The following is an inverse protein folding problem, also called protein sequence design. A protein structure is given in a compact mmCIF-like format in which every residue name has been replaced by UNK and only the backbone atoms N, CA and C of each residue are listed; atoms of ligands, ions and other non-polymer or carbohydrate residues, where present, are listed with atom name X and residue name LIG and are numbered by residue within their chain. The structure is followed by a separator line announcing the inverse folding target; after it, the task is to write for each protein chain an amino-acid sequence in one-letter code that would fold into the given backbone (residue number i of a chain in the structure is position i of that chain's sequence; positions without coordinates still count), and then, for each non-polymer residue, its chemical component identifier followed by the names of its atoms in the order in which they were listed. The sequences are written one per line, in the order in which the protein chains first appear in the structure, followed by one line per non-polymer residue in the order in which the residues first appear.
data_IF_238750341788
#
_entry.id   IF_238750341788
#
_cell.length_a   1.000
_cell.length_b   1.000
_cell.length_c   1.000
_cell.angle_alpha   90.00
_cell.angle_beta   90.00
_cell.angle_gamma   90.00
#
_symmetry.space_group_name_H-M   'P 1'
#
loop_
_entity.id
_entity.type
_entity.pdbx_description
1 polymer ?
#
# COMPACT_ATOMS: atom_id res chain seq x y z
N UNK A 1 -8.09 13.89 -25.53
CA UNK A 1 -7.01 14.27 -24.41
C UNK A 1 -7.71 13.72 -23.13
N UNK A 2 -7.37 12.73 -23.03
CA UNK A 2 -7.69 11.83 -22.36
C UNK A 2 -7.55 12.20 -20.45
N UNK A 3 -8.28 12.07 -19.80
CA UNK A 3 -8.22 12.61 -18.39
C UNK A 3 -6.96 11.48 -18.14
N UNK A 4 -5.50 11.94 -17.68
CA UNK A 4 -4.90 11.04 -16.87
C UNK A 4 -5.31 11.43 -15.70
N UNK A 5 -6.31 10.18 -15.25
CA UNK A 5 -6.51 10.59 -13.42
C UNK A 5 -5.36 10.00 -13.06
N UNK A 6 -4.78 11.36 -12.41
CA UNK A 6 -3.82 10.80 -11.45
C UNK A 6 -4.46 10.32 -10.34
N UNK A 7 -4.79 8.58 -10.61
CA UNK A 7 -4.95 7.40 -9.74
C UNK A 7 -3.78 7.50 -8.34
N UNK A 8 -4.12 8.53 -8.00
CA UNK A 8 -3.06 8.07 -6.65
C UNK A 8 -3.09 6.78 -6.09
N UNK A 9 -2.22 6.10 -6.49
CA UNK A 9 -1.49 4.45 -5.79
C UNK A 9 -1.06 4.55 -4.85
N UNK A 10 -1.50 3.48 -3.92
CA UNK A 10 -0.83 3.93 -2.73
C UNK A 10 -0.32 2.30 -3.08
N UNK A 11 0.97 2.33 -2.67
CA UNK A 11 2.31 1.10 -3.09
C UNK A 11 2.65 0.42 -1.46
N UNK A 12 1.89 -0.63 -1.43
CA UNK A 12 2.31 -1.58 0.24
C UNK A 12 3.40 -2.10 -0.19
N UNK A 13 4.93 -2.32 0.57
CA UNK A 13 5.21 -3.35 0.68
C UNK A 13 5.73 -3.58 2.19
N UNK A 14 5.86 -5.24 2.24
CA UNK A 14 6.45 -5.68 3.60
C UNK A 14 8.09 -5.51 3.15
N UNK A 15 9.18 -5.39 4.09
CA UNK A 15 10.44 -5.94 4.01
C UNK A 15 10.98 -7.24 4.46
N UNK A 16 10.05 -7.55 5.19
CA UNK A 16 10.54 -8.94 5.37
C UNK A 16 10.21 -10.48 5.06
N UNK A 17 8.65 -10.18 4.15
CA UNK A 17 8.05 -11.07 3.20
C UNK A 17 7.70 -10.84 2.08
N UNK A 18 7.60 -11.49 0.75
CA UNK A 18 7.10 -10.98 -0.93
C UNK A 18 5.92 -10.58 -1.00
N UNK A 19 5.59 -9.43 0.10
CA UNK A 19 3.99 -9.36 0.16
C UNK A 19 3.99 -7.54 -0.24
N UNK A 20 3.70 -7.25 -1.58
CA UNK A 20 3.72 -6.17 -2.90
C UNK A 20 2.16 -6.26 -3.18
N UNK A 21 1.62 -4.59 -3.05
CA UNK A 21 0.35 -4.44 -3.59
C UNK A 21 0.61 -3.54 -3.55
N UNK A 22 -0.15 -2.95 -4.69
CA UNK A 22 -1.27 -1.19 -5.48
C UNK A 22 -2.49 -1.39 -4.88
N UNK A 23 -2.90 -0.19 -4.36
CA UNK A 23 -3.94 0.00 -3.42
C UNK A 23 -4.49 1.84 -4.75
N UNK A 24 -5.73 2.06 -4.98
CA UNK A 24 -6.21 3.26 -5.48
C UNK A 24 -6.31 4.18 -4.01
N UNK A 25 -6.64 3.72 -2.60
CA UNK A 25 -7.00 4.32 -1.97
C UNK A 25 -5.86 4.35 -0.57
N UNK A 26 -5.96 5.41 -0.04
CA UNK A 26 -4.91 5.52 1.41
C UNK A 26 -5.69 4.48 2.58
N UNK A 27 -7.02 4.59 2.65
CA UNK A 27 -7.29 3.82 3.54
C UNK A 27 -7.38 2.37 3.80
N UNK A 28 -7.71 1.56 2.00
CA UNK A 28 -7.08 0.67 1.84
C UNK A 28 -5.53 -0.11 2.26
N UNK A 29 -4.93 0.78 1.77
CA UNK A 29 -3.04 0.37 2.34
C UNK A 29 -3.03 0.28 3.59
N UNK A 30 -3.69 1.35 4.20
CA UNK A 30 -3.51 1.82 5.89
C UNK A 30 -3.65 0.33 6.43
N UNK A 31 -5.00 0.01 6.33
CA UNK A 31 -5.96 -1.33 6.79
C UNK A 31 -4.89 -1.86 6.71
N UNK A 32 -4.24 -2.88 4.97
CA UNK A 32 -3.83 -3.66 5.51
C UNK A 32 -2.67 -3.71 5.81
N UNK A 33 -1.35 -2.52 6.08
CA UNK A 33 -0.34 -2.28 6.43
C UNK A 33 -0.75 -2.64 8.30
N UNK A 34 -1.76 -1.92 8.66
CA UNK A 34 -1.71 -2.80 10.19
C UNK A 34 -2.33 -3.81 10.64
N UNK A 35 -3.09 -4.48 9.64
CA UNK A 35 -3.48 -5.91 10.00
C UNK A 35 -2.31 -7.02 9.91
N UNK A 36 -1.06 -6.72 8.69
CA UNK A 36 -0.37 -7.34 8.44
C UNK A 36 0.94 -7.26 9.40
N UNK A 37 0.63 -5.87 10.05
CA UNK A 37 1.54 -5.51 11.33
C UNK A 37 1.33 -6.55 12.84
N UNK A 38 0.32 -6.99 12.59
CA UNK A 38 -0.42 -6.86 13.95
C UNK A 38 -0.28 -8.21 13.70
N UNK A 39 -0.91 -8.95 12.75
CA UNK A 39 -0.91 -10.91 12.29
C UNK A 39 1.13 -11.10 12.62
N UNK A 40 1.96 -10.64 11.79
CA UNK A 40 2.79 -10.94 11.78
C UNK A 40 4.24 -10.50 12.34
N UNK A 41 3.92 -9.16 12.62
CA UNK A 41 4.93 -8.39 13.58
C UNK A 41 6.12 -7.65 12.74
N UNK A 42 6.16 -7.94 10.92
CA UNK A 42 6.61 -7.25 9.92
C UNK A 42 6.54 -6.07 9.48
N UNK A 43 7.43 -5.13 8.77
CA UNK A 43 8.00 -3.85 8.82
C UNK A 43 6.99 -3.66 7.81
N UNK A 44 5.73 -3.20 7.68
CA UNK A 44 5.20 -3.21 5.98
C UNK A 44 5.62 -1.70 5.88
N UNK A 45 6.04 -1.05 4.78
CA UNK A 45 5.52 0.52 4.16
C UNK A 45 4.78 0.85 3.34
N UNK A 46 4.09 1.55 3.22
CA UNK A 46 3.41 2.18 2.25
C UNK A 46 3.73 3.33 1.78
N UNK A 47 3.77 3.83 0.19
CA UNK A 47 4.70 4.79 -0.55
C UNK A 47 3.44 5.28 -0.99
N UNK A 48 3.41 6.75 -1.86
CA UNK A 48 2.06 7.23 -2.54
C UNK A 48 2.52 7.76 -3.65
N UNK A 49 2.40 6.79 -5.00
CA UNK A 49 2.61 7.28 -6.25
C UNK A 49 1.75 8.37 -6.90
N UNK A 50 2.00 8.88 -7.72
CA UNK A 50 1.63 10.28 -7.91
C UNK A 50 1.97 10.33 -9.20
#
# INVERSE_FOLDING_TARGET
MSPVHRTERYHLVCRECPLERLYDAEADADAVRRTHVDETGHRVAVDRIA
#
